data_IF_527686125132
#
_entry.id   IF_527686125132
#
_cell.length_a   1.000
_cell.length_b   1.000
_cell.length_c   1.000
_cell.angle_alpha   90.00
_cell.angle_beta   90.00
_cell.angle_gamma   90.00
#
_symmetry.space_group_name_H-M   'P 1'
#
loop_
_entity.id
_entity.type
_entity.pdbx_description
1 polymer ?
#
# COMPACT_ATOMS: atom_id res chain seq x y z
N UNK A 1 8.75 11.86 11.27
CA UNK A 1 7.99 10.99 11.40
C UNK A 1 8.16 10.15 9.82
N UNK A 2 9.24 9.77 9.75
CA UNK A 2 9.67 8.67 8.45
C UNK A 2 10.99 7.39 8.96
N UNK A 3 10.96 7.54 10.12
CA UNK A 3 11.54 5.94 10.85
C UNK A 3 10.61 5.01 10.88
N UNK A 4 9.85 5.53 10.45
CA UNK A 4 8.38 3.98 10.35
C UNK A 4 7.96 3.48 9.67
N UNK A 5 8.37 4.04 8.21
CA UNK A 5 7.76 3.26 6.82
C UNK A 5 8.82 1.96 6.79
N UNK A 6 8.19 1.14 6.31
CA UNK A 6 8.25 -0.15 5.74
C UNK A 6 8.44 -0.60 4.65
N UNK A 7 7.28 0.71 3.86
CA UNK A 7 7.18 0.58 2.17
C UNK A 7 6.95 2.16 1.68
N UNK A 8 7.70 2.81 1.19
CA UNK A 8 7.55 3.94 0.06
C UNK A 8 7.54 3.27 -1.54
N UNK A 9 6.41 3.53 -1.75
CA UNK A 9 6.35 3.39 -3.38
C UNK A 9 5.13 4.61 -3.89
N UNK A 10 6.56 4.80 -5.17
CA UNK A 10 5.95 6.02 -6.31
C UNK A 10 5.88 5.79 -7.25
N UNK A 11 5.02 6.20 -8.38
CA UNK A 11 4.67 5.07 -9.64
C UNK A 11 3.66 6.45 -10.19
N UNK A 12 3.39 5.78 -11.60
CA UNK A 12 2.21 6.69 -11.78
C UNK A 12 0.77 5.29 -12.19
N UNK A 13 0.31 5.94 -11.63
CA UNK A 13 -1.20 5.16 -12.23
C UNK A 13 -2.28 5.92 -12.95
N UNK A 14 -2.18 4.86 -14.19
CA UNK A 14 -3.34 4.89 -15.13
C UNK A 14 -4.88 4.45 -14.87
N UNK A 15 -5.92 5.66 -14.93
CA UNK A 15 -7.18 5.32 -14.89
C UNK A 15 -7.82 4.62 -16.38
N UNK A 16 -8.74 4.04 -16.39
CA UNK A 16 -9.39 3.59 -17.62
C UNK A 16 -9.68 4.26 -18.51
N UNK A 17 -9.75 5.54 -18.73
CA UNK A 17 -10.05 6.89 -19.25
C UNK A 17 -8.08 7.15 -20.00
N UNK A 18 -7.51 5.93 -19.65
CA UNK A 18 -5.99 6.59 -20.36
C UNK A 18 -5.20 7.51 -19.24
N UNK A 19 -5.58 8.20 -18.64
CA UNK A 19 -5.37 9.30 -17.84
C UNK A 19 -4.27 8.87 -16.78
N UNK A 20 -2.84 9.18 -16.76
CA UNK A 20 -1.92 9.00 -15.80
C UNK A 20 -1.42 9.98 -14.94
N UNK A 21 -1.82 9.66 -13.72
CA UNK A 21 -1.23 10.68 -12.51
C UNK A 21 -0.43 9.47 -11.31
N UNK A 22 -0.08 10.74 -10.46
CA UNK A 22 1.36 10.52 -9.48
C UNK A 22 0.32 9.17 -8.58
N UNK A 23 0.96 8.09 -8.76
CA UNK A 23 0.68 7.23 -7.28
C UNK A 23 1.97 7.34 -6.57
N UNK A 24 1.25 7.14 -5.16
CA UNK A 24 1.74 7.08 -3.64
C UNK A 24 1.34 6.21 -3.01
N UNK A 25 2.34 5.61 -2.28
CA UNK A 25 2.06 4.70 -1.49
C UNK A 25 2.92 4.52 -0.27
N UNK A 26 2.19 4.93 0.55
CA UNK A 26 3.42 4.36 2.40
C UNK A 26 2.34 3.65 3.15
N UNK A 27 3.26 2.36 3.56
CA UNK A 27 3.11 2.26 4.53
C UNK A 27 3.88 1.55 5.67
N UNK A 28 3.55 2.04 7.21
CA UNK A 28 4.21 2.33 8.64
C UNK A 28 4.54 0.98 8.93
N UNK A 29 5.53 0.68 9.27
CA UNK A 29 5.71 -0.48 10.48
C UNK A 29 4.47 -0.83 11.42
N UNK A 30 4.61 -2.38 10.96
CA UNK A 30 2.99 -2.95 11.98
C UNK A 30 3.53 -2.42 13.42
N UNK A 31 2.23 -1.84 13.97
CA UNK A 31 1.85 -1.36 15.61
C UNK A 31 1.10 -2.26 15.80
N UNK A 32 0.44 -2.70 17.08
CA UNK A 32 -0.45 -3.02 18.10
C UNK A 32 -1.37 -2.26 18.75
N UNK A 33 -2.38 -2.56 18.46
CA UNK A 33 -3.46 -1.83 19.10
C UNK A 33 -4.50 -2.88 19.94
N UNK A 34 -4.23 -2.64 21.71
CA UNK A 34 -4.70 -3.72 22.60
C UNK A 34 -6.39 -4.24 21.81
N UNK A 35 -7.48 -2.96 21.20
CA UNK A 35 -8.48 -3.81 21.00
C UNK A 35 -8.69 -4.46 19.75
N UNK A 36 -7.57 -4.42 18.77
CA UNK A 36 -8.07 -5.02 17.48
C UNK A 36 -6.78 -5.34 17.06
N UNK A 37 -5.60 -5.56 17.49
CA UNK A 37 -4.50 -6.94 16.82
C UNK A 37 -3.67 -5.48 16.61
N UNK A 38 -2.71 -6.17 15.64
CA UNK A 38 -1.70 -5.73 14.84
C UNK A 38 -1.96 -4.98 13.84
N UNK A 39 -1.54 -3.91 13.71
CA UNK A 39 -1.85 -3.25 12.44
C UNK A 39 -0.63 -2.45 11.09
N UNK A 40 -0.85 -2.57 10.16
CA UNK A 40 0.08 -1.53 9.47
C UNK A 40 -1.15 -0.21 8.90
N UNK A 41 -0.31 1.08 9.20
CA UNK A 41 -1.54 2.48 8.64
C UNK A 41 -0.50 2.67 7.28
N UNK A 42 -1.59 2.47 6.36
CA UNK A 42 -1.65 2.87 4.89
C UNK A 42 -1.98 4.47 4.76
N UNK A 43 -1.17 5.07 3.60
CA UNK A 43 -1.27 5.97 3.05
C UNK A 43 -0.77 6.43 1.46
N UNK A 44 -2.61 6.15 1.38
CA UNK A 44 -2.48 6.25 -0.77
C UNK A 44 -3.60 7.02 -1.17
N UNK A 45 -3.53 8.25 -1.33
CA UNK A 45 -4.31 9.14 -1.76
C UNK A 45 -5.43 8.77 -3.22
N UNK A 46 -4.78 8.08 -4.20
CA UNK A 46 -5.15 7.46 -5.32
C UNK A 46 -6.44 6.52 -4.40
N UNK A 47 -6.58 5.97 -3.33
CA UNK A 47 -7.57 4.75 -3.02
C UNK A 47 -8.05 5.89 -1.84
N UNK A 48 -7.57 6.52 -1.41
CA UNK A 48 -8.34 7.36 -0.18
C UNK A 48 -7.66 8.22 0.45
N UNK A 49 -8.54 9.74 0.57
CA UNK A 49 -7.37 10.84 0.89
C UNK A 49 -7.03 11.19 2.59
N UNK A 50 -7.62 9.98 3.17
CA UNK A 50 -6.90 9.90 4.57
C UNK A 50 -6.17 8.45 5.28
N UNK A 51 -5.29 8.63 5.71
CA UNK A 51 -4.69 7.33 6.22
C UNK A 51 -6.16 6.23 6.71
N UNK A 52 -5.62 4.92 6.75
CA UNK A 52 -6.35 3.69 7.16
C UNK A 52 -5.57 2.44 7.52
N UNK A 53 -6.04 2.10 8.55
CA UNK A 53 -5.18 0.84 9.29
C UNK A 53 -5.75 -0.37 8.42
N UNK A 54 -5.12 -1.69 8.10
CA UNK A 54 -5.07 -2.70 7.94
C UNK A 54 -4.35 -3.54 8.96
N UNK A 55 -5.32 -4.35 9.62
CA UNK A 55 -4.95 -4.98 10.80
C UNK A 55 -5.06 -6.85 10.41
N UNK A 56 -4.44 -6.95 10.93
CA UNK A 56 -3.97 -8.59 10.83
C UNK A 56 -3.90 -9.52 12.15
N UNK A 57 -3.85 -10.31 12.07
CA UNK A 57 -3.59 -11.46 13.33
C UNK A 57 -2.13 -11.24 14.36
N UNK A 58 -1.56 -10.97 13.10
CA UNK A 58 -0.22 -10.98 13.68
C UNK A 58 0.76 -9.44 12.88
N UNK A 59 2.07 -9.28 12.92
CA UNK A 59 2.61 -8.04 11.98
C UNK A 59 2.76 -8.57 10.79
N UNK A 60 3.50 -10.15 10.50
CA UNK A 60 3.50 -10.18 8.94
C UNK A 60 2.46 -10.65 8.07
N UNK A 61 0.96 -10.86 9.07
CA UNK A 61 -0.60 -10.86 8.24
C UNK A 61 -0.77 -9.50 8.00
N UNK A 62 -0.41 -8.71 8.79
CA UNK A 62 -0.63 -6.95 8.47
C UNK A 62 0.04 -6.39 7.20
N UNK A 63 1.06 -6.46 7.30
CA UNK A 63 1.59 -6.46 5.96
C UNK A 63 1.29 -7.13 4.95
N UNK A 64 1.01 -8.19 4.76
CA UNK A 64 0.59 -9.18 3.62
C UNK A 64 -0.89 -8.25 3.21
N UNK A 65 -1.42 -8.46 4.32
CA UNK A 65 -2.83 -8.34 3.88
C UNK A 65 -3.28 -6.33 3.66
N UNK A 66 -2.21 -5.82 3.72
CA UNK A 66 -1.94 -4.63 3.24
C UNK A 66 -1.74 -4.21 1.64
N UNK A 67 -0.77 -4.95 1.01
CA UNK A 67 -0.24 -5.51 -0.44
C UNK A 67 -1.63 -5.82 -0.96
N UNK A 68 -1.65 -6.57 -0.35
CA UNK A 68 -3.39 -7.26 -0.94
C UNK A 68 -4.45 -6.54 -1.40
N UNK A 69 -4.82 -5.29 0.05
CA UNK A 69 -5.75 -4.86 0.51
C UNK A 69 -5.55 -3.87 -1.15
N UNK A 70 -4.76 -3.15 -1.13
CA UNK A 70 -4.35 -1.81 -2.17
C UNK A 70 -4.33 -2.55 -3.26
N UNK A 71 -3.92 -4.26 -3.77
CA UNK A 71 -3.87 -3.96 -4.92
C UNK A 71 -5.65 -4.75 -5.48
N UNK A 72 -6.28 -4.99 -4.57
CA UNK A 72 -7.43 -5.85 -4.37
C UNK A 72 -8.40 -4.01 -5.03
N UNK A 73 -8.08 -2.60 -4.89
CA UNK A 73 -8.42 -1.77 -4.21
C UNK A 73 -7.92 -1.39 -6.42
N UNK A 74 -7.21 -1.23 -6.62
CA UNK A 74 -6.44 -1.03 -8.07
C UNK A 74 -7.34 -1.86 -8.67
N UNK A 75 -7.71 -2.72 -8.78
CA UNK A 75 -8.47 -3.65 -9.64
C UNK A 75 -9.68 -3.37 -9.75
N UNK A 76 -10.32 -3.45 -8.57
CA UNK A 76 -11.61 -3.04 -8.19
C UNK A 76 -12.01 -1.58 -8.83
N UNK A 77 -10.90 -0.64 -9.47
CA UNK A 77 -11.02 1.04 -9.54
C UNK A 77 -10.71 0.66 -11.22
N UNK A 78 -10.03 -0.27 -11.35
CA UNK A 78 -9.38 -0.53 -12.87
C UNK A 78 -8.25 0.55 -12.99
N UNK A 79 -7.58 0.71 -12.30
CA UNK A 79 -5.94 1.29 -12.43
C UNK A 79 -5.06 0.31 -12.36
N UNK A 80 -4.04 0.78 -12.97
CA UNK A 80 -2.94 -0.27 -13.44
C UNK A 80 -2.06 0.95 -13.25
N UNK A 81 -0.87 0.21 -12.59
CA UNK A 81 0.30 1.02 -12.19
C UNK A 81 1.14 1.03 -13.32
N UNK A 82 2.02 1.58 -13.34
CA UNK A 82 2.27 1.74 -14.61
C UNK A 82 3.83 2.47 -14.62
N UNK A 83 4.90 2.11 -15.36
CA UNK A 83 6.50 2.99 -15.27
C UNK A 83 6.36 4.14 -16.41
N UNK A 84 7.56 4.68 -16.53
CA UNK A 84 7.65 5.95 -17.37
C UNK A 84 6.85 5.47 -19.42
N UNK A 85 7.61 4.51 -19.68
CA UNK A 85 7.24 3.66 -20.87
C UNK A 85 5.39 3.29 -21.41
N UNK A 86 5.13 3.54 -19.99
CA UNK A 86 3.50 2.96 -20.12
C UNK A 86 3.66 1.34 -20.07
N UNK A 87 4.22 0.63 -19.59
CA UNK A 87 4.35 -0.77 -18.89
C UNK A 87 4.08 -1.19 -17.73
N UNK A 88 3.19 -2.14 -17.77
CA UNK A 88 2.42 -2.35 -16.28
C UNK A 88 3.65 -2.90 -15.26
N UNK A 89 4.04 -2.16 -14.09
CA UNK A 89 4.77 -2.51 -13.26
C UNK A 89 4.13 -3.15 -11.96
N UNK A 90 4.55 -3.87 -11.20
CA UNK A 90 3.51 -4.30 -10.17
C UNK A 90 4.20 -4.37 -8.86
N UNK A 91 3.02 -3.91 -7.73
CA UNK A 91 3.01 -3.24 -6.69
C UNK A 91 4.32 -4.08 -5.76
N UNK A 92 5.08 -3.28 -5.09
CA UNK A 92 5.99 -3.61 -4.28
C UNK A 92 5.41 -5.18 -3.28
N UNK A 93 6.30 -6.47 -3.18
CA UNK A 93 5.92 -6.90 -1.61
C UNK A 93 6.29 -6.15 -0.93
N UNK A 94 5.53 -6.33 0.73
CA UNK A 94 5.97 -5.94 2.35
C UNK A 94 6.10 -7.16 2.97
N UNK A 95 7.18 -7.87 3.26
CA UNK A 95 7.50 -9.04 4.25
C UNK A 95 8.15 -8.34 5.40
N UNK A 96 7.16 -8.45 6.74
CA UNK A 96 7.49 -8.12 7.90
C UNK A 96 9.13 -9.01 8.08
N UNK A 97 9.76 -8.01 8.74
CA UNK A 97 11.22 -8.11 9.19
C UNK A 97 11.37 -7.32 10.12
N UNK A 98 11.65 -8.60 11.25
CA UNK A 98 11.72 -7.74 12.77
C UNK A 98 13.20 -7.09 13.33
N UNK A 99 14.12 -7.45 12.14
CA UNK A 99 15.16 -6.50 12.10
C UNK A 99 15.45 -5.35 11.67
N UNK A 100 14.96 -5.08 10.42
CA UNK A 100 14.66 -3.87 9.65
C UNK A 100 14.55 -2.66 10.65
#
# INVERSE_FOLDING_TARGET
MDDDIVCRFEALAQDVDGTATPFVLRVARPQFDPARGHYCEIYCPTLRKKPHKIFGVDEAQACELTIWFVRRRLVDLGITIIDADGTEFPLPEIAYDPDA
#
